data_IF_371762168598
#
_entry.id   IF_371762168598
#
_cell.length_a   1.000
_cell.length_b   1.000
_cell.length_c   1.000
_cell.angle_alpha   90.00
_cell.angle_beta   90.00
_cell.angle_gamma   90.00
#
_symmetry.space_group_name_H-M   'P 1'
#
loop_
_entity.id
_entity.type
_entity.pdbx_description
1 polymer ?
#
# COMPACT_ATOMS: atom_id res chain seq x y z
N UNK A 1 3.29 -13.70 -4.29
CA UNK A 1 2.96 -13.18 -2.78
C UNK A 1 3.22 -13.95 -1.36
N UNK A 2 3.94 -13.47 -0.73
CA UNK A 2 3.82 -13.66 0.44
C UNK A 2 2.76 -13.90 1.17
N UNK A 3 2.15 -14.66 1.66
CA UNK A 3 0.85 -14.41 2.09
C UNK A 3 0.89 -15.19 3.47
N UNK A 4 0.65 -14.32 4.69
CA UNK A 4 1.43 -15.33 6.26
C UNK A 4 -0.06 -15.83 6.17
N UNK A 5 -0.09 -17.07 6.76
CA UNK A 5 -1.26 -18.10 7.16
C UNK A 5 -2.12 -17.23 7.90
N UNK A 6 -3.34 -17.30 8.07
CA UNK A 6 -4.52 -17.09 9.10
C UNK A 6 -3.66 -16.61 10.52
N UNK A 7 -3.42 -17.54 11.06
CA UNK A 7 -2.71 -18.27 12.30
C UNK A 7 -1.61 -17.49 12.45
N UNK A 8 -0.80 -16.66 11.63
CA UNK A 8 0.45 -16.15 11.90
C UNK A 8 0.26 -15.18 12.62
N UNK A 9 1.18 -15.36 14.15
CA UNK A 9 0.85 -14.58 14.77
C UNK A 9 0.96 -13.04 14.84
N UNK A 10 1.96 -12.37 13.68
CA UNK A 10 2.20 -10.92 13.59
C UNK A 10 0.83 -10.51 12.26
N UNK A 11 0.31 -11.71 11.57
CA UNK A 11 -1.02 -11.45 10.81
C UNK A 11 -2.10 -10.94 12.01
N UNK A 12 -2.15 -11.89 13.24
CA UNK A 12 -3.20 -11.88 13.96
C UNK A 12 -3.31 -10.32 15.09
N UNK A 13 -1.74 -10.04 15.00
CA UNK A 13 -1.40 -8.84 15.95
C UNK A 13 -1.78 -7.49 14.95
N UNK A 14 -1.22 -7.06 13.94
CA UNK A 14 -2.02 -6.61 12.88
C UNK A 14 -3.77 -6.38 12.75
N UNK A 15 -4.24 -7.47 12.52
CA UNK A 15 -5.61 -7.58 12.73
C UNK A 15 -6.01 -6.99 13.81
N UNK A 16 -6.31 -7.36 14.99
CA UNK A 16 -6.23 -6.71 16.16
C UNK A 16 -6.33 -5.22 16.04
N UNK A 17 -4.85 -4.82 15.85
CA UNK A 17 -4.51 -3.26 15.58
C UNK A 17 -5.50 -2.84 15.02
N UNK A 18 -5.46 -3.14 13.87
CA UNK A 18 -6.28 -2.46 12.21
C UNK A 18 -7.79 -2.38 12.88
N UNK A 19 -8.54 -3.69 13.23
CA UNK A 19 -9.64 -3.78 13.41
C UNK A 19 -9.97 -2.53 14.59
N UNK A 20 -9.40 -2.72 15.82
CA UNK A 20 -9.52 -1.53 16.99
C UNK A 20 -9.74 -0.31 16.35
N UNK A 21 -8.33 -0.03 15.96
CA UNK A 21 -7.95 1.30 15.32
C UNK A 21 -9.32 1.93 14.55
N UNK A 22 -9.53 1.17 13.19
CA UNK A 22 -10.69 1.75 12.36
C UNK A 22 -11.80 1.51 13.17
N UNK A 23 -12.65 0.75 13.84
CA UNK A 23 -13.47 0.80 13.87
C UNK A 23 -14.17 1.09 15.41
N UNK A 24 -12.91 1.58 16.75
CA UNK A 24 -12.72 2.02 17.32
C UNK A 24 -12.70 3.47 17.56
N UNK A 25 -11.61 3.50 17.36
CA UNK A 25 -11.25 5.00 16.84
C UNK A 25 -11.78 5.83 15.89
N UNK A 26 -11.58 5.32 14.97
CA UNK A 26 -12.18 6.31 13.26
C UNK A 26 -13.84 6.03 13.20
N UNK A 27 -14.31 4.94 13.36
CA UNK A 27 -16.02 4.73 13.72
C UNK A 27 -15.94 3.87 11.89
N UNK A 28 -14.86 3.64 11.21
CA UNK A 28 -15.27 2.57 9.74
C UNK A 28 -15.15 1.64 10.18
N UNK A 29 -16.22 1.19 9.66
CA UNK A 29 -17.14 -0.26 9.66
C UNK A 29 -16.86 -1.15 8.56
N UNK A 30 -16.53 -0.57 7.51
CA UNK A 30 -15.51 -1.24 6.37
C UNK A 30 -14.58 -2.56 6.88
N UNK A 31 -15.27 -3.56 6.59
CA UNK A 31 -14.46 -4.76 7.00
C UNK A 31 -13.31 -5.34 5.80
N UNK A 32 -13.91 -5.15 4.81
CA UNK A 32 -12.96 -5.52 3.81
C UNK A 32 -11.79 -4.91 3.36
N UNK A 33 -11.64 -3.75 3.54
CA UNK A 33 -11.05 -2.29 3.62
C UNK A 33 -9.80 -2.55 4.75
N UNK A 34 -10.16 -2.76 6.11
CA UNK A 34 -9.41 -2.68 7.31
C UNK A 34 -8.76 -4.43 6.78
N UNK A 35 -9.31 -5.78 6.55
CA UNK A 35 -8.66 -6.82 6.05
C UNK A 35 -7.77 -6.60 5.30
N UNK A 36 -7.71 -5.30 4.22
CA UNK A 36 -6.66 -5.48 3.21
C UNK A 36 -5.45 -4.77 3.71
N UNK A 37 -5.76 -3.53 4.14
CA UNK A 37 -4.92 -2.89 5.36
C UNK A 37 -4.25 -3.55 6.05
N UNK A 38 -4.99 -4.18 7.35
CA UNK A 38 -3.96 -5.59 8.01
C UNK A 38 -3.04 -6.14 7.03
N UNK A 39 -3.86 -6.98 6.02
CA UNK A 39 -2.42 -7.77 4.40
C UNK A 39 -1.60 -7.29 4.44
N UNK A 40 -1.66 -5.62 3.82
CA UNK A 40 -0.62 -5.06 3.72
C UNK A 40 0.49 -4.57 4.68
N UNK A 41 0.14 -4.35 6.25
CA UNK A 41 1.42 -4.21 6.67
C UNK A 41 1.79 -6.13 7.12
N UNK A 42 1.20 -6.62 7.04
CA UNK A 42 1.69 -8.19 7.29
C UNK A 42 2.59 -8.42 5.96
N UNK A 43 2.49 -8.16 4.69
CA UNK A 43 3.24 -8.69 3.53
C UNK A 43 4.30 -7.54 3.24
N UNK A 44 4.18 -6.44 3.86
CA UNK A 44 5.37 -5.39 4.18
C UNK A 44 6.42 -5.70 4.93
N UNK A 45 6.50 -6.78 5.92
CA UNK A 45 7.52 -7.02 7.03
C UNK A 45 8.63 -7.18 6.52
N UNK A 46 8.91 -7.85 4.97
CA UNK A 46 9.22 -8.55 4.68
C UNK A 46 10.24 -6.97 3.68
N UNK A 47 11.50 -6.76 3.81
CA UNK A 47 11.75 -5.60 2.93
C UNK A 47 12.41 -5.85 1.21
N UNK A 48 12.23 -7.21 1.04
CA UNK A 48 12.36 -8.28 0.00
C UNK A 48 10.77 -7.69 -1.24
N UNK A 49 9.92 -7.62 -0.28
CA UNK A 49 7.88 -7.69 -0.67
C UNK A 49 7.93 -6.03 -1.02
N UNK A 50 8.75 -5.18 0.02
CA UNK A 50 8.98 -3.83 -0.39
C UNK A 50 9.76 -3.61 -1.71
N UNK A 51 10.53 -4.20 -1.63
CA UNK A 51 11.36 -4.14 -3.27
C UNK A 51 10.86 -5.37 -4.33
N UNK A 52 9.79 -5.53 -4.39
CA UNK A 52 9.58 -6.40 -4.89
C UNK A 52 9.29 -6.50 -6.62
N UNK A 53 9.25 -4.89 -6.87
CA UNK A 53 8.83 -4.91 -8.31
C UNK A 53 10.57 -4.43 -8.92
N UNK A 54 10.88 -5.14 -10.10
CA UNK A 54 12.15 -5.07 -10.65
C UNK A 54 11.44 -4.49 -12.17
N UNK A 55 12.63 -3.60 -12.52
CA UNK A 55 12.84 -2.99 -14.17
C UNK A 55 13.16 -4.02 -14.84
N UNK A 56 13.07 -4.01 -16.51
CA UNK A 56 13.64 -5.07 -17.11
C UNK A 56 14.98 -5.21 -17.25
N UNK A 57 15.58 -4.40 -16.19
CA UNK A 57 17.54 -4.30 -16.65
C UNK A 57 17.50 -5.53 -15.08
N UNK A 58 16.74 -5.54 -14.37
CA UNK A 58 16.38 -6.86 -13.11
C UNK A 58 16.87 -6.20 -12.09
N UNK A 59 17.07 -4.43 -12.03
CA UNK A 59 17.20 -3.63 -10.73
C UNK A 59 16.56 -4.04 -10.18
N UNK A 60 16.19 -3.86 -8.61
CA UNK A 60 14.94 -3.57 -7.46
C UNK A 60 14.18 -1.93 -8.13
N UNK A 61 13.25 -1.79 -8.25
CA UNK A 61 12.71 -0.53 -8.21
C UNK A 61 12.20 -0.11 -6.56
N UNK A 62 13.13 0.85 -6.01
CA UNK A 62 12.97 1.10 -4.87
C UNK A 62 11.87 2.63 -4.60
N UNK A 63 11.27 3.34 -5.56
CA UNK A 63 11.16 4.92 -5.78
C UNK A 63 10.15 4.85 -6.74
N UNK A 64 8.82 5.80 -6.60
CA UNK A 64 7.57 5.47 -7.07
C UNK A 64 7.67 5.81 -8.22
N UNK A 65 8.56 6.85 -8.31
CA UNK A 65 9.06 7.67 -9.82
C UNK A 65 9.50 6.56 -10.94
N UNK A 66 10.19 5.54 -10.14
CA UNK A 66 10.77 4.28 -11.15
C UNK A 66 9.78 3.30 -11.61
N UNK A 67 8.93 3.19 -10.44
CA UNK A 67 7.88 2.07 -10.50
C UNK A 67 6.98 2.79 -11.33
N UNK A 68 6.67 3.94 -11.57
CA UNK A 68 5.27 4.37 -12.73
C UNK A 68 6.07 4.58 -13.63
N UNK A 69 7.14 4.99 -14.06
CA UNK A 69 7.52 4.77 -15.17
C UNK A 69 7.94 3.36 -15.52
N UNK A 70 8.14 2.10 -15.07
CA UNK A 70 8.13 0.69 -15.80
C UNK A 70 6.27 0.69 -15.88
N UNK A 71 5.89 1.02 -14.92
CA UNK A 71 4.24 0.63 -15.28
C UNK A 71 3.67 1.10 -16.79
N UNK A 72 4.02 2.54 -16.81
CA UNK A 72 3.91 3.47 -18.35
C UNK A 72 4.33 2.42 -19.29
N UNK A 73 5.47 1.83 -19.25
CA UNK A 73 5.26 0.29 -20.41
C UNK A 73 5.28 -0.82 -20.41
N UNK A 74 3.87 -0.98 -19.56
CA UNK A 74 3.26 -2.31 -19.84
C UNK A 74 2.21 -1.89 -20.62
N UNK A 75 1.41 -3.25 -20.91
CA UNK A 75 -0.13 -3.03 -21.88
C UNK A 75 -1.15 -2.54 -20.66
N UNK A 76 -1.65 -1.35 -20.62
CA UNK A 76 -3.01 -0.81 -19.57
C UNK A 76 -3.49 -1.96 -19.55
N UNK A 77 -4.55 -2.92 -20.49
CA UNK A 77 -5.19 -3.77 -19.36
C UNK A 77 -4.24 -5.13 -19.70
N UNK A 78 -3.28 -5.63 -19.11
CA UNK A 78 -2.45 -6.49 -18.26
C UNK A 78 -2.67 -6.75 -17.07
N UNK A 79 -2.79 -8.04 -16.71
CA UNK A 79 -3.14 -8.33 -15.14
C UNK A 79 -1.29 -7.86 -14.48
N UNK A 80 -0.66 -7.87 -15.28
CA UNK A 80 1.14 -6.97 -15.07
C UNK A 80 1.18 -5.47 -14.83
N UNK A 81 -0.15 -4.67 -15.40
CA UNK A 81 0.19 -3.58 -15.14
C UNK A 81 -0.80 -3.09 -14.02
N UNK A 82 -1.93 -4.53 -14.12
CA UNK A 82 -2.57 -3.94 -12.07
C UNK A 82 -1.61 -3.87 -11.40
N UNK A 83 -1.03 -5.08 -11.34
CA UNK A 83 -0.28 -5.38 -10.24
C UNK A 83 0.85 -4.33 -9.87
N UNK A 84 1.32 -3.60 -10.94
CA UNK A 84 2.36 -2.46 -10.40
C UNK A 84 1.44 -1.35 -9.82
N UNK A 85 0.47 -0.74 -10.55
CA UNK A 85 -0.21 0.10 -9.82
C UNK A 85 -0.78 -0.04 -8.46
N UNK A 86 -1.21 -1.73 -8.19
CA UNK A 86 -1.82 -1.84 -6.57
C UNK A 86 -0.52 -1.63 -5.93
N UNK A 87 0.61 -2.14 -6.41
CA UNK A 87 2.29 -2.08 -5.66
C UNK A 87 2.50 -0.78 -5.21
N UNK A 88 2.25 -0.04 -6.49
CA UNK A 88 2.24 1.80 -5.99
C UNK A 88 1.81 2.43 -4.78
N UNK A 89 0.20 2.17 -5.36
CA UNK A 89 -0.76 2.22 -4.05
C UNK A 89 -0.48 1.86 -2.29
N UNK A 90 -0.60 0.53 -2.69
CA UNK A 90 0.51 0.02 -1.40
C UNK A 90 1.57 0.73 -0.80
N UNK A 91 2.40 0.65 -1.43
CA UNK A 91 3.58 1.39 -1.49
C UNK A 91 3.34 2.37 -0.85
N UNK A 92 2.64 3.58 -1.85
CA UNK A 92 2.49 4.56 -1.11
C UNK A 92 1.94 4.88 0.34
N UNK A 93 0.91 4.17 0.30
CA UNK A 93 0.10 4.12 1.51
C UNK A 93 1.08 3.67 2.65
N UNK A 94 1.45 2.44 2.68
CA UNK A 94 2.84 2.07 3.83
C UNK A 94 3.45 3.43 4.17
N UNK A 95 3.83 4.12 3.37
CA UNK A 95 5.24 4.65 3.28
C UNK A 95 4.56 6.03 4.49
N UNK A 96 3.25 6.36 3.66
CA UNK A 96 2.15 7.70 3.97
C UNK A 96 1.82 7.50 5.48
N UNK A 97 1.03 6.36 5.45
CA UNK A 97 0.19 6.37 6.94
C UNK A 97 1.67 5.68 8.28
N UNK A 98 2.59 4.65 7.77
CA UNK A 98 3.54 4.02 8.66
C UNK A 98 4.41 4.46 9.00
N UNK A 99 5.60 5.55 7.78
CA UNK A 99 6.68 6.21 7.84
C UNK A 99 6.80 7.36 7.60
N UNK A 100 5.73 8.34 7.72
CA UNK A 100 5.30 9.39 7.07
C UNK A 100 6.77 10.93 7.01
N UNK A 101 7.42 10.81 8.67
CA UNK A 101 8.58 11.59 8.96
C UNK A 101 9.67 10.94 7.84
N UNK A 102 9.64 9.55 7.48
CA UNK A 102 11.05 9.20 6.34
C UNK A 102 10.55 9.65 4.90
N UNK A 103 9.88 10.53 4.49
CA UNK A 103 9.23 10.90 3.52
C UNK A 103 9.69 12.78 3.46
N UNK A 104 9.75 13.16 4.86
CA UNK A 104 9.56 14.19 5.05
C UNK A 104 11.32 14.55 5.01
N UNK A 105 12.07 13.47 5.70
CA UNK A 105 13.28 13.47 5.76
C UNK A 105 14.20 13.56 4.78
N UNK A 106 13.95 12.29 3.16
CA UNK A 106 14.50 12.38 2.08
C UNK A 106 14.91 13.78 1.75
N UNK A 107 16.39 13.84 1.75
CA UNK A 107 17.06 15.00 0.83
C UNK A 107 16.66 15.24 -0.51
N UNK A 108 15.69 15.98 -1.33
CA UNK A 108 16.08 16.00 -2.82
C UNK A 108 16.59 16.18 -3.31
N UNK A 109 17.75 16.79 -3.11
CA UNK A 109 19.14 16.44 -3.77
C UNK A 109 19.62 14.31 -4.29
N UNK A 110 18.78 14.05 -3.28
CA UNK A 110 19.75 12.09 -3.64
C UNK A 110 18.51 11.17 -3.56
N UNK A 111 17.11 11.92 -3.67
CA UNK A 111 16.02 11.04 -4.23
C UNK A 111 15.31 11.34 -5.34
N UNK A 112 14.80 10.65 -6.16
CA UNK A 112 14.21 11.06 -7.69
C UNK A 112 12.49 11.35 -7.31
N UNK A 113 12.08 10.83 -5.74
CA UNK A 113 11.43 10.79 -5.05
C UNK A 113 10.88 12.33 -4.89
N UNK A 114 11.95 13.56 -5.08
CA UNK A 114 11.99 14.46 -4.17
C UNK A 114 11.00 15.48 -4.97
N UNK A 115 10.09 15.38 -5.50
CA UNK A 115 8.65 16.15 -6.00
C UNK A 115 7.44 15.38 -6.02
N UNK A 116 7.77 14.03 -5.84
CA UNK A 116 6.40 12.94 -5.80
C UNK A 116 5.41 13.22 -4.63
N UNK A 117 4.24 13.70 -5.02
CA UNK A 117 3.12 13.64 -4.07
C UNK A 117 2.95 11.86 -3.90
N UNK A 118 3.14 11.22 -2.79
CA UNK A 118 3.17 10.09 -2.35
C UNK A 118 2.12 9.65 -2.40
N UNK A 119 0.64 10.60 -1.34
CA UNK A 119 -0.69 10.45 -1.24
C UNK A 119 -1.67 10.65 -2.99
N UNK A 120 -1.02 11.71 -3.45
CA UNK A 120 -1.35 11.53 -4.79
C UNK A 120 -1.10 10.40 -5.99
N UNK A 121 -0.15 10.13 -5.88
CA UNK A 121 0.34 8.65 -6.83
C UNK A 121 -0.42 7.46 -6.09
N UNK A 122 -0.36 7.41 -4.83
CA UNK A 122 -1.07 6.23 -4.15
C UNK A 122 -2.61 6.18 -4.58
N UNK A 123 -3.80 7.18 -4.48
CA UNK A 123 -4.74 7.59 -4.69
C UNK A 123 -4.83 7.36 -6.20
N UNK A 124 -4.13 8.03 -7.16
CA UNK A 124 -4.19 7.30 -8.64
C UNK A 124 -4.08 6.13 -8.83
N UNK A 125 -2.87 5.86 -8.55
CA UNK A 125 -2.41 4.08 -8.81
C UNK A 125 -3.41 2.90 -8.26
N UNK A 126 -4.24 3.45 -7.18
CA UNK A 126 -5.15 1.82 -6.63
C UNK A 126 -6.54 2.55 -7.50
N UNK A 127 -7.00 3.60 -7.84
CA UNK A 127 -7.59 3.90 -8.89
C UNK A 127 -7.75 3.34 -10.20
N UNK A 128 -5.86 3.67 -11.06
CA UNK A 128 -5.80 2.03 -12.16
C UNK A 128 -5.89 0.85 -11.79
N UNK A 129 -5.79 0.41 -10.60
CA UNK A 129 -5.71 -0.75 -10.66
C UNK A 129 -7.15 -1.41 -10.32
N UNK A 130 -7.87 -0.10 -9.66
CA UNK A 130 -9.71 -0.75 -9.79
C UNK A 130 -10.20 -0.64 -11.02
N UNK A 131 -9.71 0.30 -11.94
CA UNK A 131 -10.25 -0.05 -13.21
C UNK A 131 -10.31 -0.93 -14.33
N UNK A 132 -9.00 -2.30 -13.84
CA UNK A 132 -9.47 -3.32 -14.53
C UNK A 132 -10.16 -4.62 -14.52
N UNK A 133 -10.49 -4.53 -15.75
CA UNK A 133 -12.12 -5.76 -15.47
C UNK A 133 -11.80 -6.86 -15.94
N UNK A 134 -11.75 -7.92 -14.51
CA UNK A 134 -11.73 -8.54 -14.61
C UNK A 134 -12.35 -9.67 -13.54
N UNK A 135 -13.53 -10.58 -13.83
CA UNK A 135 -14.92 -10.75 -12.93
C UNK A 135 -13.80 -11.69 -11.35
N UNK A 136 -12.74 -12.31 -12.12
CA UNK A 136 -11.82 -12.72 -10.78
C UNK A 136 -11.51 -12.06 -9.63
N UNK A 137 -11.06 -10.81 -10.24
CA UNK A 137 -11.12 -9.86 -9.18
C UNK A 137 -11.74 -8.61 -9.01
N UNK A 138 -13.00 -8.60 -9.26
CA UNK A 138 -13.94 -7.76 -8.82
C UNK A 138 -14.26 -7.18 -7.39
N UNK A 139 -13.90 -8.60 -6.41
CA UNK A 139 -14.03 -8.00 -5.23
C UNK A 139 -12.81 -7.25 -4.38
N UNK A 140 -11.53 -7.85 -5.47
CA UNK A 140 -10.52 -6.63 -5.08
C UNK A 140 -10.82 -5.30 -5.45
N UNK A 141 -10.79 -5.25 -6.81
CA UNK A 141 -11.36 -4.06 -7.46
C UNK A 141 -11.95 -2.98 -6.79
N UNK A 142 -13.17 -3.87 -6.19
CA UNK A 142 -14.01 -2.57 -5.63
C UNK A 142 -12.81 -2.12 -3.63
N UNK A 143 -12.28 -3.03 -3.37
CA UNK A 143 -11.38 -2.64 -2.28
C UNK A 143 -10.39 -1.27 -2.47
N UNK A 144 -10.17 -1.87 -3.51
CA UNK A 144 -9.06 -0.97 -4.28
C UNK A 144 -9.30 0.16 -4.66
N UNK A 145 -10.65 -0.08 -5.15
CA UNK A 145 -11.48 1.68 -5.53
C UNK A 145 -11.75 3.19 -3.95
N UNK A 146 -11.94 1.59 -2.87
CA UNK A 146 -12.28 2.65 -1.70
C UNK A 146 -11.37 2.85 -1.12
N UNK A 147 -9.95 2.23 -1.42
CA UNK A 147 -8.50 2.51 -0.75
C UNK A 147 -7.90 4.12 -2.03
N UNK A 148 -8.32 4.02 -2.81
CA UNK A 148 -8.59 5.53 -3.81
C UNK A 148 -9.07 6.76 -3.37
N UNK A 149 -10.13 6.05 -2.78
CA UNK A 149 -11.48 7.40 -2.53
C UNK A 149 -11.29 7.72 -0.86
N UNK A 150 -10.55 6.95 -0.11
CA UNK A 150 -10.50 7.40 1.16
C UNK A 150 -9.12 6.71 2.02
N UNK A 151 -8.12 6.95 0.75
CA UNK A 151 -6.45 7.19 0.95
C UNK A 151 -6.40 8.00 2.08
N UNK A 152 -6.49 8.97 2.15
CA UNK A 152 -5.96 10.04 3.64
C UNK A 152 -6.21 9.56 4.64
N UNK A 153 -7.60 9.10 4.85
CA UNK A 153 -8.13 8.22 6.13
C UNK A 153 -7.47 6.96 6.33
N UNK A 154 -7.44 5.83 5.50
CA UNK A 154 -6.25 5.05 5.61
C UNK A 154 -4.67 5.60 6.03
N UNK A 155 -4.32 6.19 5.25
CA UNK A 155 -2.83 6.36 5.82
C UNK A 155 -3.49 6.86 7.07
N UNK A 156 -3.89 8.04 7.93
CA UNK A 156 -4.11 8.25 9.20
C UNK A 156 -4.43 7.24 10.42
N UNK A 157 -4.93 6.28 9.38
CA UNK A 157 -5.34 5.06 10.83
C UNK A 157 -4.03 4.15 10.52
N UNK A 158 -3.17 3.96 9.54
CA UNK A 158 -2.43 3.26 9.78
C UNK A 158 -1.26 4.41 10.37
N UNK A 159 -1.15 5.36 10.44
CA UNK A 159 -0.13 6.55 11.22
C UNK A 159 -1.19 5.88 13.04
N UNK A 160 -1.98 5.62 13.17
CA UNK A 160 -2.50 5.05 14.60
C UNK A 160 -2.10 3.98 14.96
N UNK A 161 -2.10 3.15 14.29
CA UNK A 161 -1.98 1.97 14.20
C UNK A 161 -0.35 1.25 14.79
N UNK A 162 0.46 2.06 14.17
CA UNK A 162 1.30 2.51 13.95
C UNK A 162 1.96 2.69 16.01
N UNK A 163 1.01 3.52 16.19
CA UNK A 163 1.52 4.41 17.52
C UNK A 163 1.35 3.32 18.29
N UNK A 164 0.05 3.04 18.44
CA UNK A 164 -0.53 1.54 19.36
C UNK A 164 0.78 0.55 19.30
N UNK A 165 1.35 0.09 18.24
CA UNK A 165 2.21 -0.95 17.91
C UNK A 165 3.90 -0.32 18.74
N UNK A 166 3.81 0.60 18.78
CA UNK A 166 5.28 1.64 19.30
C UNK A 166 5.07 1.65 21.09
N UNK A 167 3.62 1.38 21.06
CA UNK A 167 3.34 1.64 22.94
C UNK A 167 3.71 0.29 23.87
N UNK A 168 3.26 -1.07 22.79
CA UNK A 168 3.35 -2.09 22.67
C UNK A 168 4.75 -2.84 23.03
N UNK A 169 5.21 -2.55 22.46
CA UNK A 169 6.92 -3.11 22.07
C UNK A 169 8.16 -2.41 23.16
#
# INVERSE_FOLDING_TARGET
>A
MWVPPQDHPVRRLFSGLTEHTFMTTLGVTDTELIDYVSLLLSRFLHVDDIHRLRSQNGRPLTEVVDMMQEAATLPSAGRTAREFHRHIGDFALFWTGVYPEALEKRKPALSKDAFIDYCAQGKRSYYLASMFDDEELAAESRVLRRLSEDFELCAYGLNQVRREWEQRV
#
